data_IF_611661060083
#
_entry.id   IF_611661060083
#
_cell.length_a   1.000
_cell.length_b   1.000
_cell.length_c   1.000
_cell.angle_alpha   90.00
_cell.angle_beta   90.00
_cell.angle_gamma   90.00
#
_symmetry.space_group_name_H-M   'P 1'
#
loop_
_entity.id
_entity.type
_entity.pdbx_description
1 polymer ?
#
# COMPACT_ATOMS: atom_id res chain seq x y z
N UNK A 1 34.01 34.64 -36.64
CA UNK A 1 34.57 35.48 -35.51
C UNK A 1 34.12 34.73 -33.73
N UNK A 2 35.33 34.20 -33.06
CA UNK A 2 34.64 33.70 -31.75
C UNK A 2 34.50 34.99 -31.34
N UNK A 3 33.16 34.59 -30.68
CA UNK A 3 32.69 35.39 -29.55
C UNK A 3 33.88 35.59 -28.20
N UNK A 4 34.07 36.83 -28.22
CA UNK A 4 34.83 36.96 -27.03
C UNK A 4 34.38 36.44 -25.80
N UNK A 5 34.75 35.59 -24.70
CA UNK A 5 34.35 35.03 -23.41
C UNK A 5 34.62 36.45 -22.38
N UNK A 6 33.32 37.06 -21.76
CA UNK A 6 33.93 38.28 -20.81
C UNK A 6 34.14 37.62 -19.37
N UNK A 7 35.08 38.93 -18.88
CA UNK A 7 35.92 38.12 -18.00
C UNK A 7 34.39 37.58 -16.77
N UNK A 8 35.49 37.06 -15.75
CA UNK A 8 34.15 36.03 -14.79
C UNK A 8 33.00 34.99 -15.58
N UNK A 9 33.39 34.67 -16.81
CA UNK A 9 32.58 33.45 -17.40
C UNK A 9 33.19 32.23 -17.95
N UNK A 10 32.77 31.22 -18.55
CA UNK A 10 33.57 30.04 -18.93
C UNK A 10 32.08 29.84 -20.31
N UNK A 11 32.60 28.75 -21.19
CA UNK A 11 31.91 28.63 -22.29
C UNK A 11 30.81 27.59 -21.88
N UNK A 12 29.45 27.53 -21.90
CA UNK A 12 28.12 26.46 -21.92
C UNK A 12 29.01 24.97 -22.61
N UNK A 13 28.59 24.34 -21.53
CA UNK A 13 28.36 22.97 -21.55
C UNK A 13 28.35 22.31 -23.02
N UNK A 14 26.50 22.67 -23.05
CA UNK A 14 25.85 22.64 -24.12
C UNK A 14 25.20 23.62 -24.76
N UNK A 15 25.07 23.35 -25.90
CA UNK A 15 24.79 25.08 -26.88
C UNK A 15 25.92 25.78 -26.99
N UNK A 16 25.38 26.96 -27.74
CA UNK A 16 26.44 28.50 -28.22
C UNK A 16 26.37 29.37 -27.55
N UNK A 17 27.55 30.11 -26.70
CA UNK A 17 27.38 31.12 -25.75
C UNK A 17 28.26 30.96 -24.36
N UNK A 18 28.14 31.65 -23.59
CA UNK A 18 28.93 31.65 -21.79
C UNK A 18 27.97 31.53 -21.17
N UNK A 19 28.32 31.57 -19.93
CA UNK A 19 27.74 31.41 -18.44
C UNK A 19 28.92 31.76 -17.39
N UNK A 20 27.96 32.78 -16.44
CA UNK A 20 28.99 33.40 -16.02
C UNK A 20 29.66 32.61 -14.57
N UNK A 21 30.25 32.86 -14.15
CA UNK A 21 30.96 31.64 -12.98
C UNK A 21 30.32 32.19 -11.60
N UNK A 22 30.09 30.80 -10.78
CA UNK A 22 29.96 31.17 -9.49
C UNK A 22 30.04 32.10 -9.01
N UNK A 23 28.86 33.54 -8.58
CA UNK A 23 29.15 34.76 -7.59
C UNK A 23 28.68 35.91 -9.14
N UNK A 24 28.41 35.32 -9.73
CA UNK A 24 28.44 36.29 -11.31
C UNK A 24 27.51 35.86 -11.68
N UNK A 25 26.61 37.43 -12.46
CA UNK A 25 25.37 37.15 -13.21
C UNK A 25 25.46 37.65 -14.52
N UNK A 26 24.33 37.41 -15.32
CA UNK A 26 24.60 38.16 -16.45
C UNK A 26 23.99 39.04 -16.45
N UNK A 27 24.93 40.22 -16.89
CA UNK A 27 24.06 41.92 -17.39
C UNK A 27 24.68 42.09 -18.48
N UNK A 28 23.95 42.17 -20.00
CA UNK A 28 24.03 42.67 -21.46
C UNK A 28 25.16 41.46 -21.73
N UNK A 29 26.32 42.23 -22.25
CA UNK A 29 26.92 41.26 -22.79
C UNK A 29 28.20 40.99 -21.84
N UNK A 30 28.00 41.50 -20.13
CA UNK A 30 29.05 40.99 -19.32
C UNK A 30 29.05 40.06 -18.01
N UNK A 31 29.72 39.51 -17.23
CA UNK A 31 29.68 39.11 -15.95
C UNK A 31 29.51 39.88 -15.26
N UNK A 32 28.64 40.42 -14.46
CA UNK A 32 28.23 41.51 -13.17
C UNK A 32 28.64 40.62 -11.64
N UNK A 33 29.26 40.60 -10.77
CA UNK A 33 29.11 40.16 -9.36
C UNK A 33 27.78 40.77 -8.99
N UNK A 34 27.42 39.22 -8.02
CA UNK A 34 26.35 39.07 -7.57
C UNK A 34 26.15 40.25 -6.29
N UNK A 35 25.55 41.31 -5.89
CA UNK A 35 25.81 42.11 -4.56
C UNK A 35 24.79 40.81 -3.87
N UNK A 36 25.65 40.67 -2.26
CA UNK A 36 25.04 39.98 -1.51
C UNK A 36 24.87 40.26 -0.08
N UNK A 37 23.33 40.64 0.28
CA UNK A 37 23.14 41.19 1.25
C UNK A 37 23.21 40.78 2.64
N UNK A 38 24.01 41.72 3.44
CA UNK A 38 23.57 40.85 5.13
C UNK A 38 22.71 39.68 4.93
N UNK A 39 23.05 38.93 5.95
CA UNK A 39 21.74 37.39 6.05
C UNK A 39 21.71 36.67 5.31
N UNK A 40 22.37 36.69 3.97
CA UNK A 40 22.12 35.64 2.82
C UNK A 40 23.46 35.22 2.25
N UNK A 41 23.05 34.38 1.31
CA UNK A 41 24.45 33.86 0.82
C UNK A 41 24.18 33.30 -0.24
N UNK A 42 25.39 33.18 -1.32
CA UNK A 42 25.18 32.72 -2.76
C UNK A 42 25.12 31.58 -3.21
N UNK A 43 23.95 31.42 -4.07
CA UNK A 43 23.40 30.20 -4.93
C UNK A 43 24.39 30.00 -5.78
N UNK A 44 24.37 28.92 -6.39
CA UNK A 44 24.72 28.11 -7.42
C UNK A 44 24.37 28.88 -8.73
N UNK A 45 23.06 29.42 -8.59
CA UNK A 45 22.45 29.36 -9.87
C UNK A 45 22.91 31.25 -10.36
N UNK A 46 22.96 31.11 -12.20
CA UNK A 46 23.27 32.36 -12.52
C UNK A 46 21.53 33.45 -13.14
N UNK A 47 20.71 32.33 -12.69
CA UNK A 47 19.61 32.85 -12.77
C UNK A 47 18.77 33.68 -11.46
N UNK A 48 17.94 34.16 -11.14
CA UNK A 48 16.99 35.28 -10.23
C UNK A 48 18.18 36.08 -9.89
N UNK A 49 17.90 36.46 -8.22
CA UNK A 49 19.00 37.04 -7.73
C UNK A 49 19.98 36.20 -7.37
N UNK A 50 20.55 35.45 -7.48
CA UNK A 50 21.68 34.43 -7.65
C UNK A 50 22.15 34.56 -5.82
N UNK A 51 21.28 34.74 -4.66
CA UNK A 51 21.52 34.28 -3.46
C UNK A 51 20.22 34.22 -2.89
N UNK A 52 20.90 33.33 -1.85
CA UNK A 52 19.30 33.22 -0.50
C UNK A 52 19.29 33.81 0.64
N UNK A 53 18.52 33.57 1.58
CA UNK A 53 18.43 34.14 3.03
C UNK A 53 19.02 33.24 3.53
N UNK A 54 19.65 33.55 4.32
CA UNK A 54 20.39 32.55 5.58
C UNK A 54 18.89 32.29 6.61
N UNK A 55 18.62 31.56 6.93
CA UNK A 55 18.39 30.31 7.74
C UNK A 55 17.57 31.24 8.85
N UNK A 56 16.56 31.89 9.31
CA UNK A 56 15.25 32.82 10.06
C UNK A 56 15.56 34.34 9.35
N UNK A 57 16.13 34.29 8.25
CA UNK A 57 15.74 35.14 7.04
C UNK A 57 14.77 35.24 6.17
N UNK A 58 13.97 35.90 5.49
CA UNK A 58 13.43 36.20 4.50
C UNK A 58 13.35 37.13 3.25
N UNK A 59 13.51 36.88 2.02
CA UNK A 59 14.20 38.14 1.33
C UNK A 59 12.50 38.75 0.99
N UNK A 60 13.02 40.06 0.73
CA UNK A 60 12.49 41.04 0.58
C UNK A 60 12.96 42.32 0.15
N UNK A 61 12.37 42.84 -1.48
CA UNK A 61 13.20 43.81 -2.40
C UNK A 61 14.95 42.80 -2.45
N UNK A 62 15.82 44.02 -2.35
CA UNK A 62 17.52 43.38 -1.81
C UNK A 62 18.12 43.11 -1.44
N UNK A 63 16.92 42.77 0.20
CA UNK A 63 17.36 41.98 1.28
C UNK A 63 16.77 41.26 1.97
N UNK A 64 17.81 40.10 3.42
CA UNK A 64 17.05 39.39 3.99
C UNK A 64 16.71 40.17 5.39
N UNK A 65 15.27 40.25 5.78
CA UNK A 65 14.73 40.62 7.02
C UNK A 65 14.64 39.52 7.63
N UNK A 66 14.57 39.57 8.97
CA UNK A 66 14.92 38.53 10.01
C UNK A 66 13.28 37.97 9.85
N UNK A 67 12.86 37.20 10.35
CA UNK A 67 11.54 36.25 10.09
C UNK A 67 11.25 36.33 11.64
N UNK A 68 10.23 37.24 11.93
CA UNK A 68 9.14 37.51 13.18
C UNK A 68 8.66 36.17 13.39
N UNK A 69 8.72 35.72 14.56
CA UNK A 69 8.01 34.34 15.09
C UNK A 69 7.05 35.25 15.91
N UNK A 70 5.82 34.19 15.64
CA UNK A 70 4.58 35.42 16.41
C UNK A 70 4.38 34.57 17.74
N UNK A 71 3.15 35.02 18.83
CA UNK A 71 3.03 33.58 19.72
C UNK A 71 2.57 32.35 19.33
N UNK A 72 2.98 31.56 19.87
CA UNK A 72 2.54 29.89 19.56
C UNK A 72 3.17 29.35 18.13
N UNK A 73 4.63 30.05 18.08
CA UNK A 73 5.16 29.65 17.08
C UNK A 73 6.69 28.95 16.79
N UNK A 74 7.21 28.41 16.57
CA UNK A 74 8.15 27.83 16.64
C UNK A 74 9.51 27.95 15.05
N UNK A 75 10.44 28.29 15.07
CA UNK A 75 11.02 28.37 13.74
C UNK A 75 10.84 26.77 13.28
N UNK A 76 11.02 27.34 11.92
CA UNK A 76 10.97 25.99 10.77
C UNK A 76 11.35 26.13 9.92
N UNK A 77 12.86 25.22 9.72
CA UNK A 77 13.79 25.19 8.90
C UNK A 77 13.48 25.01 7.09
N UNK A 78 12.22 25.57 6.99
CA UNK A 78 11.78 25.68 5.06
C UNK A 78 12.07 26.75 4.60
N UNK A 79 12.49 26.76 2.90
CA UNK A 79 12.79 27.86 2.29
C UNK A 79 12.11 28.90 1.46
N UNK A 80 10.67 27.98 1.66
CA UNK A 80 9.38 28.34 1.25
C UNK A 80 8.24 28.34 2.69
N UNK A 81 7.00 28.97 2.28
CA UNK A 81 6.14 29.55 3.55
C UNK A 81 6.84 31.00 4.69
N UNK A 82 6.23 30.54 5.64
CA UNK A 82 6.42 31.59 6.66
C UNK A 82 7.76 31.43 7.59
N UNK A 83 8.47 30.21 7.29
CA UNK A 83 10.06 30.15 8.10
C UNK A 83 9.80 29.64 9.41
N UNK A 84 8.63 29.36 9.76
CA UNK A 84 7.82 29.21 11.18
C UNK A 84 6.51 28.39 11.20
N UNK A 85 6.49 27.42 12.27
CA UNK A 85 5.39 26.89 12.32
C UNK A 85 4.79 27.03 13.59
N UNK A 86 3.28 26.64 14.06
CA UNK A 86 2.37 26.45 14.93
C UNK A 86 2.81 25.72 15.96
N UNK A 87 2.73 25.64 17.34
CA UNK A 87 2.78 25.21 18.09
C UNK A 87 1.47 24.24 18.37
N UNK A 88 1.75 22.82 18.74
CA UNK A 88 0.61 21.96 18.80
C UNK A 88 -0.80 22.57 19.39
N UNK A 89 -2.07 22.43 18.38
CA UNK A 89 -3.17 22.99 18.71
C UNK A 89 -3.33 24.10 18.51
N UNK A 90 -2.50 24.77 17.55
CA UNK A 90 -2.59 25.81 16.91
C UNK A 90 -2.56 25.74 15.43
N UNK A 91 -3.13 26.76 14.55
CA UNK A 91 -3.03 26.84 13.22
C UNK A 91 -2.80 27.82 12.30
N UNK A 92 -1.34 28.30 11.40
CA UNK A 92 -1.66 29.26 10.88
C UNK A 92 -2.95 30.25 10.20
N UNK A 93 -2.69 31.30 10.61
CA UNK A 93 -4.02 32.69 10.85
C UNK A 93 -3.12 33.54 9.94
N UNK A 94 -2.89 33.53 8.51
CA UNK A 94 -2.22 34.68 8.06
C UNK A 94 -0.75 34.83 8.55
N UNK A 95 -0.42 35.76 9.72
CA UNK A 95 0.61 36.12 10.26
C UNK A 95 1.27 35.62 11.76
N UNK A 96 -0.01 34.71 12.40
CA UNK A 96 -0.10 34.33 13.24
C UNK A 96 -0.37 33.39 13.74
N UNK A 97 -0.49 32.87 14.69
CA UNK A 97 -1.32 31.39 15.13
C UNK A 97 -2.16 31.31 16.21
N UNK A 98 -3.57 31.09 15.35
CA UNK A 98 -4.83 30.77 15.89
C UNK A 98 -4.63 29.50 16.68
N UNK A 99 -4.99 29.41 18.36
CA UNK A 99 -6.01 28.41 18.71
C UNK A 99 -6.60 27.32 17.93
N UNK A 100 -6.83 26.46 17.81
CA UNK A 100 -7.10 25.61 16.90
C UNK A 100 -8.62 25.05 17.74
N UNK A 101 -9.73 25.12 17.61
CA UNK A 101 -11.27 25.17 17.99
C UNK A 101 -11.29 23.66 17.52
N UNK A 102 -11.95 23.08 18.83
CA UNK A 102 -12.14 21.52 18.51
C UNK A 102 -13.85 21.71 18.88
N UNK A 103 -14.38 21.05 18.17
CA UNK A 103 -16.13 20.60 18.14
C UNK A 103 -16.18 19.32 19.45
N UNK A 104 -17.39 19.39 19.88
CA UNK A 104 -17.20 18.25 20.96
C UNK A 104 -17.34 16.97 20.60
N UNK A 105 -16.35 16.12 21.16
CA UNK A 105 -16.03 15.21 20.96
C UNK A 105 -14.93 14.90 20.34
N UNK A 106 -14.10 15.85 20.30
CA UNK A 106 -12.90 15.61 19.10
C UNK A 106 -11.28 16.10 20.27
N UNK A 107 -10.53 15.51 19.57
CA UNK A 107 -9.27 15.81 20.07
C UNK A 107 -8.01 16.11 19.09
N UNK A 108 -6.63 16.41 19.41
CA UNK A 108 -5.67 17.00 18.60
C UNK A 108 -5.11 15.86 17.83
N UNK A 109 -4.87 15.97 16.53
CA UNK A 109 -4.43 14.89 15.71
C UNK A 109 -3.15 15.11 16.09
N UNK A 110 -2.48 14.52 17.16
CA UNK A 110 -0.83 13.92 17.01
C UNK A 110 0.17 14.28 15.91
N UNK A 111 -0.68 13.57 14.56
CA UNK A 111 0.63 14.05 13.97
C UNK A 111 0.75 14.84 12.59
N UNK A 112 -0.82 15.67 12.94
CA UNK A 112 -1.05 16.61 12.18
C UNK A 112 -1.03 18.00 12.64
N UNK A 113 -0.47 18.68 13.11
CA UNK A 113 -0.46 19.79 14.04
C UNK A 113 -1.71 20.62 14.26
N UNK A 114 -2.51 20.75 12.82
CA UNK A 114 -3.69 21.73 13.21
C UNK A 114 -4.94 21.04 12.66
N UNK A 115 -4.68 19.67 12.59
CA UNK A 115 -5.63 18.93 12.51
C UNK A 115 -6.21 18.29 13.99
N UNK A 116 -7.52 17.57 13.90
CA UNK A 116 -8.05 17.13 14.99
C UNK A 116 -8.81 15.86 14.76
N UNK A 117 -9.17 14.89 15.20
CA UNK A 117 -9.81 13.64 14.93
C UNK A 117 -11.04 13.41 15.81
N UNK A 118 -12.25 12.48 15.72
CA UNK A 118 -13.08 12.43 16.70
C UNK A 118 -12.89 11.47 18.32
N UNK A 119 -13.09 11.30 18.95
CA UNK A 119 -13.32 10.27 19.92
C UNK A 119 -13.82 9.36 19.82
N UNK A 120 -13.32 7.94 20.81
CA UNK A 120 -13.65 7.07 19.69
C UNK A 120 -15.45 6.85 19.97
N UNK A 121 -16.03 5.85 18.90
CA UNK A 121 -17.22 6.27 18.90
C UNK A 121 -17.65 7.34 18.30
N UNK A 122 -16.94 8.24 17.75
CA UNK A 122 -17.42 9.29 16.79
C UNK A 122 -16.77 9.21 15.35
N UNK A 123 -17.57 9.96 14.60
CA UNK A 123 -17.31 10.21 13.40
C UNK A 123 -17.19 11.26 12.86
N UNK A 124 -16.27 11.71 11.93
CA UNK A 124 -15.91 13.36 10.76
C UNK A 124 -17.72 13.43 10.27
N UNK A 125 -18.55 14.27 10.75
CA UNK A 125 -19.66 14.86 9.85
C UNK A 125 -19.06 16.08 9.37
N UNK A 126 -18.84 16.72 8.50
CA UNK A 126 -18.55 17.89 8.03
C UNK A 126 -17.35 18.31 9.35
N UNK A 127 -17.31 19.47 9.97
CA UNK A 127 -16.84 20.55 11.25
C UNK A 127 -17.15 19.68 12.91
N UNK A 128 -17.74 18.52 12.58
CA UNK A 128 -18.55 17.78 13.54
C UNK A 128 -18.10 16.76 13.77
N UNK A 129 -18.06 16.13 15.21
CA UNK A 129 -17.82 14.87 15.81
C UNK A 129 -18.95 13.94 16.10
N UNK A 130 -19.72 13.45 14.85
CA UNK A 130 -21.26 12.81 15.56
C UNK A 130 -21.36 11.21 15.88
N UNK A 131 -22.03 10.93 16.61
CA UNK A 131 -21.62 9.88 17.59
C UNK A 131 -22.00 8.53 16.67
N UNK A 132 -21.25 7.64 16.51
CA UNK A 132 -21.08 6.62 15.87
C UNK A 132 -22.71 5.46 16.25
N UNK A 133 -23.63 5.24 15.42
CA UNK A 133 -25.19 4.66 16.28
C UNK A 133 -24.36 3.27 15.94
N UNK A 134 -24.14 2.13 16.30
CA UNK A 134 -23.69 0.92 16.57
C UNK A 134 -25.44 -0.03 16.39
N UNK A 135 -25.51 -0.72 14.87
CA UNK A 135 -26.40 -1.63 15.58
C UNK A 135 -26.43 -2.41 15.72
N UNK A 136 -27.48 -3.44 16.71
CA UNK A 136 -27.40 -4.72 16.93
C UNK A 136 -26.63 -5.91 16.33
N UNK A 137 -25.69 -6.81 17.05
CA UNK A 137 -24.61 -7.48 16.41
C UNK A 137 -23.53 -6.69 15.59
N UNK A 138 -24.08 -5.25 15.98
CA UNK A 138 -22.83 -4.38 15.34
C UNK A 138 -21.58 -4.41 16.46
N UNK A 139 -20.51 -4.36 16.14
CA UNK A 139 -19.30 -3.35 17.45
C UNK A 139 -18.49 -2.06 16.20
N UNK A 140 -17.79 -1.32 17.07
CA UNK A 140 -17.12 0.13 16.51
C UNK A 140 -15.64 -0.80 15.86
N UNK A 141 -15.86 0.01 14.74
CA UNK A 141 -13.98 -0.79 13.86
C UNK A 141 -13.31 0.78 14.03
N UNK A 142 -12.19 0.55 13.73
CA UNK A 142 -10.85 1.53 14.02
C UNK A 142 -11.01 2.21 12.53
N UNK A 143 -11.90 1.53 11.30
CA UNK A 143 -11.81 2.24 10.25
C UNK A 143 -12.27 3.63 9.97
N UNK A 144 -11.17 4.72 9.35
CA UNK A 144 -11.46 6.02 8.99
C UNK A 144 -12.54 6.43 7.86
N UNK A 145 -12.94 5.23 6.98
CA UNK A 145 -13.62 5.26 6.77
C UNK A 145 -14.97 4.21 6.08
N UNK A 146 -16.43 4.68 5.88
CA UNK A 146 -17.29 4.07 5.78
C UNK A 146 -18.41 4.11 7.17
N UNK A 147 -18.59 2.79 7.86
CA UNK A 147 -19.92 3.29 8.87
C UNK A 147 -19.30 3.37 10.21
N UNK A 148 -17.89 3.12 10.27
CA UNK A 148 -17.01 3.03 11.58
C UNK A 148 -17.58 1.98 12.49
N UNK A 149 -18.22 0.67 12.07
CA UNK A 149 -18.62 -0.39 12.54
C UNK A 149 -18.76 -1.49 12.11
N UNK A 150 -18.48 -2.34 12.15
CA UNK A 150 -18.53 -3.56 11.63
C UNK A 150 -19.18 -4.75 12.23
N UNK A 151 -20.21 -5.93 11.73
CA UNK A 151 -21.11 -7.25 12.20
C UNK A 151 -20.11 -7.83 12.87
N UNK A 152 -20.83 -8.34 13.90
CA UNK A 152 -20.25 -9.58 14.92
C UNK A 152 -20.08 -10.72 14.07
N UNK A 153 -19.41 -12.21 13.61
CA UNK A 153 -19.41 -12.94 13.21
C UNK A 153 -20.64 -13.64 13.24
N UNK A 154 -21.07 -13.78 11.84
CA UNK A 154 -22.62 -14.75 11.33
C UNK A 154 -22.95 -13.21 11.41
N UNK A 155 -22.90 -11.97 11.25
CA UNK A 155 -24.03 -11.16 10.31
C UNK A 155 -23.14 -10.48 9.28
N UNK A 156 -23.65 -9.37 8.62
CA UNK A 156 -23.28 -9.21 8.12
C UNK A 156 -23.95 -7.61 7.56
N UNK A 157 -23.19 -6.54 6.81
CA UNK A 157 -24.33 -5.32 6.64
C UNK A 157 -24.73 -5.13 5.58
N UNK A 158 -25.97 -4.92 5.83
CA UNK A 158 -27.16 -4.17 4.73
C UNK A 158 -27.89 -3.09 5.53
N UNK A 159 -27.44 -1.86 4.40
CA UNK A 159 -27.49 -0.82 4.72
C UNK A 159 -27.44 -0.48 6.48
N UNK A 160 -28.14 0.34 7.55
CA UNK A 160 -27.82 0.74 8.59
C UNK A 160 -27.81 -0.27 9.92
N UNK A 161 -27.73 -1.76 9.35
CA UNK A 161 -28.04 -2.98 10.22
C UNK A 161 -27.05 -4.04 9.80
N UNK A 162 -27.39 -4.95 10.93
CA UNK A 162 -26.48 -5.91 10.36
C UNK A 162 -27.28 -7.11 10.68
N UNK A 163 -27.50 -7.62 9.78
CA UNK A 163 -28.46 -8.65 9.52
C UNK A 163 -27.73 -10.07 9.39
N UNK A 164 -28.50 -11.28 10.03
CA UNK A 164 -28.02 -12.85 10.60
C UNK A 164 -28.03 -13.34 8.98
N UNK A 165 -26.30 -14.13 9.19
CA UNK A 165 -25.95 -14.60 7.48
C UNK A 165 -26.54 -16.32 7.95
N UNK A 166 -27.28 -16.78 6.84
CA UNK A 166 -27.84 -18.15 7.08
C UNK A 166 -26.97 -19.10 7.10
N UNK A 167 -26.64 -19.87 7.95
CA UNK A 167 -25.92 -20.86 8.01
C UNK A 167 -26.44 -21.92 7.67
N UNK A 168 -26.47 -22.67 6.61
CA UNK A 168 -26.46 -24.06 6.42
C UNK A 168 -26.39 -25.31 7.06
N UNK A 169 -26.54 -26.28 7.06
CA UNK A 169 -26.11 -27.42 7.97
C UNK A 169 -24.80 -27.65 7.19
N UNK A 170 -23.81 -28.31 8.02
CA UNK A 170 -22.36 -28.73 7.73
C UNK A 170 -21.42 -27.51 7.49
N UNK A 171 -21.90 -26.09 7.83
CA UNK A 171 -21.19 -25.17 7.70
C UNK A 171 -20.56 -24.25 9.34
N UNK A 172 -19.98 -23.68 9.16
CA UNK A 172 -19.20 -22.63 10.08
C UNK A 172 -18.74 -20.99 9.00
N UNK A 173 -19.23 -20.32 10.20
CA UNK A 173 -18.86 -19.09 9.75
C UNK A 173 -17.19 -18.54 9.78
N UNK A 174 -17.05 -18.28 8.84
CA UNK A 174 -15.59 -17.29 8.78
C UNK A 174 -15.47 -16.05 8.85
N UNK A 175 -14.51 -15.30 9.11
CA UNK A 175 -14.03 -13.81 9.08
C UNK A 175 -13.93 -12.96 8.28
N UNK A 176 -14.60 -13.56 6.74
CA UNK A 176 -14.21 -12.93 6.26
C UNK A 176 -15.90 -11.71 5.62
N UNK A 177 -15.01 -11.02 5.44
CA UNK A 177 -15.99 -9.27 4.91
C UNK A 177 -16.43 -9.76 3.54
N UNK A 178 -15.69 -10.97 3.56
CA UNK A 178 -16.35 -11.01 1.37
C UNK A 178 -16.99 -12.29 1.24
N UNK A 179 -17.75 -12.73 0.33
CA UNK A 179 -19.03 -14.32 -0.04
C UNK A 179 -19.84 -14.53 1.07
N UNK A 180 -20.30 -15.55 0.92
CA UNK A 180 -21.41 -16.03 1.66
C UNK A 180 -20.89 -16.10 3.40
N UNK A 181 -19.90 -15.47 4.24
CA UNK A 181 -19.63 -15.65 5.20
C UNK A 181 -19.49 -16.86 5.98
N UNK A 182 -19.53 -18.09 5.52
CA UNK A 182 -19.33 -19.09 6.26
C UNK A 182 -18.58 -20.15 5.16
N UNK A 183 -17.95 -21.23 5.85
CA UNK A 183 -17.53 -22.22 4.45
C UNK A 183 -17.70 -24.11 5.05
N UNK A 184 -17.83 -24.67 4.18
CA UNK A 184 -17.94 -26.20 4.56
C UNK A 184 -17.13 -26.62 5.46
N UNK A 185 -17.91 -27.38 6.61
CA UNK A 185 -17.08 -28.18 7.06
C UNK A 185 -16.38 -29.20 6.82
N UNK A 186 -14.96 -29.75 7.33
CA UNK A 186 -14.09 -30.80 6.38
C UNK A 186 -15.19 -32.21 5.99
N UNK A 187 -15.07 -32.13 4.63
CA UNK A 187 -16.02 -33.43 4.49
C UNK A 187 -16.94 -33.27 3.66
N UNK A 188 -17.28 -31.75 3.57
CA UNK A 188 -18.65 -31.51 3.04
C UNK A 188 -17.89 -30.09 1.76
N UNK A 189 -18.88 -29.60 0.96
CA UNK A 189 -18.79 -28.97 -0.35
C UNK A 189 -19.52 -28.14 -0.65
N UNK A 190 -19.34 -26.91 -0.79
CA UNK A 190 -20.36 -25.76 -1.12
C UNK A 190 -20.78 -26.63 -2.85
N UNK A 191 -22.18 -26.25 -2.64
CA UNK A 191 -22.97 -26.31 -3.82
C UNK A 191 -23.88 -25.62 -3.51
N UNK A 192 -24.63 -24.50 -4.20
CA UNK A 192 -25.39 -23.25 -4.23
C UNK A 192 -24.96 -22.85 -2.50
N UNK A 193 -26.30 -22.44 -1.72
CA UNK A 193 -26.41 -22.05 -0.48
C UNK A 193 -26.26 -23.10 0.13
N UNK A 194 -25.25 -24.24 0.43
CA UNK A 194 -25.79 -25.44 0.92
C UNK A 194 -24.32 -26.26 0.82
N UNK A 195 -24.03 -27.03 1.82
CA UNK A 195 -22.40 -28.06 2.00
C UNK A 195 -23.31 -29.31 1.81
N UNK A 196 -22.62 -30.05 1.12
CA UNK A 196 -23.03 -30.80 0.98
C UNK A 196 -22.24 -32.46 0.90
N UNK A 197 -22.74 -32.91 1.58
CA UNK A 197 -21.40 -34.24 1.96
C UNK A 197 -20.25 -34.91 0.73
N UNK A 198 -19.31 -34.77 0.72
CA UNK A 198 -18.20 -35.40 -0.10
C UNK A 198 -18.06 -36.97 0.05
N UNK A 199 -18.35 -37.33 -1.40
CA UNK A 199 -18.48 -38.77 -1.25
C UNK A 199 -17.18 -39.48 -1.66
N UNK A 200 -16.23 -40.35 -1.04
CA UNK A 200 -15.20 -40.53 -1.21
C UNK A 200 -15.31 -41.58 -1.42
N UNK A 201 -14.63 -42.11 -3.28
CA UNK A 201 -14.57 -43.40 -3.69
C UNK A 201 -13.85 -44.25 -3.19
N UNK A 202 -14.09 -45.67 -3.62
CA UNK A 202 -12.70 -46.57 -2.97
C UNK A 202 -11.17 -46.24 -3.56
N UNK A 203 -10.62 -46.59 -2.47
CA UNK A 203 -8.77 -45.97 -2.99
C UNK A 203 -8.82 -44.38 -3.01
N UNK A 204 -9.51 -44.11 -2.45
CA UNK A 204 -9.35 -41.99 -2.27
C UNK A 204 -9.43 -41.80 -0.72
N UNK A 205 -8.92 -40.73 -0.48
CA UNK A 205 -8.78 -40.00 0.86
C UNK A 205 -9.37 -38.36 0.39
N UNK A 206 -9.92 -37.73 1.52
CA UNK A 206 -10.50 -36.70 1.45
C UNK A 206 -9.29 -35.69 1.92
N UNK A 207 -9.29 -34.43 0.75
CA UNK A 207 -8.59 -33.95 0.59
C UNK A 207 -8.63 -32.18 1.57
N UNK A 208 -7.72 -31.95 1.92
CA UNK A 208 -8.10 -30.50 2.28
C UNK A 208 -7.53 -29.60 1.10
N UNK A 209 -9.31 -29.45 0.62
CA UNK A 209 -8.84 -28.21 -0.75
C UNK A 209 -9.89 -27.37 -1.13
N UNK A 210 -9.95 -26.34 -1.01
CA UNK A 210 -11.30 -25.38 -0.89
C UNK A 210 -11.97 -25.40 -2.20
N UNK A 211 -11.45 -26.03 -3.06
CA UNK A 211 -11.82 -26.08 -4.78
C UNK A 211 -11.41 -27.52 -5.21
N UNK A 212 -12.72 -28.33 -5.83
CA UNK A 212 -12.21 -29.50 -6.99
C UNK A 212 -13.22 -30.25 -5.78
N UNK A 213 -12.80 -31.94 -6.16
CA UNK A 213 -13.79 -32.97 -5.71
C UNK A 213 -13.64 -33.32 -4.07
N UNK A 214 -13.06 -33.01 -3.93
CA UNK A 214 -12.41 -32.69 -2.14
C UNK A 214 -12.12 -33.74 -1.78
N UNK A 215 -11.55 -35.06 -2.83
CA UNK A 215 -10.67 -35.84 -2.66
C UNK A 215 -9.80 -36.41 -3.21
N UNK A 216 -8.93 -37.06 -3.08
CA UNK A 216 -7.67 -37.86 -3.76
C UNK A 216 -7.29 -39.11 -3.77
N UNK A 217 -6.71 -39.67 -5.19
CA UNK A 217 -6.74 -40.80 -4.61
C UNK A 217 -5.72 -41.42 -4.05
N UNK A 218 -5.34 -42.68 -3.02
CA UNK A 218 -4.68 -43.22 -2.44
C UNK A 218 -3.33 -43.46 -3.43
N UNK A 219 -2.06 -43.29 -2.83
CA UNK A 219 -0.91 -43.49 -3.79
C UNK A 219 -0.98 -45.04 -4.38
N UNK A 220 -0.58 -45.34 -5.88
CA UNK A 220 -0.53 -46.63 -6.35
C UNK A 220 -1.92 -46.18 -7.14
N UNK A 221 -3.40 -45.58 -6.99
CA UNK A 221 -4.27 -45.27 -7.94
C UNK A 221 -4.22 -43.96 -8.67
N UNK A 222 -4.94 -43.96 -9.91
CA UNK A 222 -4.81 -43.14 -10.62
C UNK A 222 -6.61 -42.34 -10.44
N UNK A 223 -7.08 -40.96 -10.42
CA UNK A 223 -8.76 -40.24 -10.95
C UNK A 223 -8.88 -40.93 -12.38
N UNK A 224 -9.74 -41.69 -12.35
CA UNK A 224 -10.24 -41.69 -14.04
C UNK A 224 -12.00 -41.94 -13.71
N UNK A 225 -12.48 -40.25 -13.90
CA UNK A 225 -13.92 -40.10 -13.65
C UNK A 225 -13.89 -39.89 -12.22
N UNK A 226 -15.09 -40.24 -11.84
CA UNK A 226 -15.38 -39.94 -10.22
C UNK A 226 -14.80 -41.39 -9.23
N UNK A 227 -13.77 -42.38 -9.90
CA UNK A 227 -13.34 -43.28 -9.09
C UNK A 227 -11.67 -43.26 -9.24
N UNK A 228 -11.34 -43.93 -8.33
CA UNK A 228 -9.70 -44.33 -8.48
C UNK A 228 -9.32 -45.68 -8.98
N UNK A 229 -9.00 -45.41 -9.68
CA UNK A 229 -8.41 -46.75 -10.67
C UNK A 229 -6.81 -47.22 -10.28
N UNK A 230 -6.77 -48.57 -10.01
CA UNK A 230 -5.31 -49.01 -9.78
C UNK A 230 -4.31 -48.80 -11.14
N UNK A 231 -3.00 -48.00 -10.73
CA UNK A 231 -2.37 -48.32 -11.00
C UNK A 231 -1.63 -49.37 -11.54
N UNK A 232 -1.71 -50.05 -12.63
CA UNK A 232 -0.91 -51.11 -13.60
C UNK A 232 0.38 -50.87 -13.65
N UNK A 233 1.16 -51.01 -13.26
CA UNK A 233 2.99 -51.05 -12.59
C UNK A 233 3.64 -51.99 -13.91
N UNK A 234 4.30 -51.36 -15.48
CA UNK A 234 4.72 -52.23 -16.13
C UNK A 234 6.16 -52.55 -15.70
N UNK A 235 7.26 -54.09 -16.14
CA UNK A 235 8.07 -54.24 -15.90
C UNK A 235 9.13 -53.04 -16.04
N UNK A 236 10.22 -52.87 -14.94
CA UNK A 236 11.16 -51.80 -14.96
C UNK A 236 10.35 -50.19 -15.06
N UNK A 237 9.46 -50.10 -14.22
CA UNK A 237 8.72 -49.11 -13.69
C UNK A 237 8.29 -48.98 -11.89
N UNK A 238 8.45 -47.69 -11.59
CA UNK A 238 7.75 -47.60 -10.35
C UNK A 238 7.01 -46.76 -10.36
N UNK A 239 6.09 -46.44 -9.27
CA UNK A 239 5.11 -44.94 -9.03
C UNK A 239 6.21 -43.70 -8.92
N UNK A 240 5.46 -42.62 -9.32
CA UNK A 240 6.54 -41.43 -9.35
C UNK A 240 6.16 -40.70 -8.29
N UNK A 241 6.67 -39.03 -8.13
CA UNK A 241 6.93 -38.92 -6.68
C UNK A 241 5.82 -38.82 -6.32
N UNK A 242 4.39 -38.34 -6.86
CA UNK A 242 3.09 -37.68 -6.45
C UNK A 242 2.41 -39.43 -5.81
N UNK A 243 2.95 -40.36 -6.65
CA UNK A 243 1.90 -41.48 -6.80
C UNK A 243 0.76 -41.84 -7.42
N UNK A 244 0.87 -41.01 -8.19
CA UNK A 244 -0.84 -40.59 -9.00
C UNK A 244 -0.55 -41.48 -9.92
N UNK A 245 0.91 -41.00 -11.08
CA UNK A 245 1.35 -42.31 -12.18
C UNK A 245 2.37 -43.00 -11.76
N UNK A 246 3.14 -43.75 -12.83
CA UNK A 246 3.85 -43.88 -12.92
C UNK A 246 5.60 -43.62 -13.64
N UNK A 247 6.67 -43.74 -13.55
CA UNK A 247 8.11 -43.58 -14.22
C UNK A 247 9.37 -44.87 -14.68
N UNK A 248 9.61 -45.04 -15.13
CA UNK A 248 10.21 -45.99 -15.96
C UNK A 248 11.66 -45.99 -14.92
N UNK A 249 12.18 -46.96 -13.98
CA UNK A 249 13.25 -47.25 -13.80
C UNK A 249 14.50 -47.02 -14.55
N UNK A 250 15.52 -45.83 -14.13
CA UNK A 250 16.84 -45.62 -14.97
C UNK A 250 17.70 -46.94 -15.33
N UNK A 251 18.17 -47.25 -16.54
CA UNK A 251 17.88 -46.46 -17.83
C UNK A 251 16.65 -46.48 -18.96
N UNK A 252 15.62 -47.08 -18.13
CA UNK A 252 14.53 -47.91 -19.00
C UNK A 252 13.81 -46.11 -19.81
N UNK A 253 13.42 -45.97 -20.44
CA UNK A 253 12.10 -44.64 -21.23
C UNK A 253 10.84 -45.43 -21.26
N UNK A 254 10.18 -44.73 -21.24
CA UNK A 254 8.59 -45.09 -21.26
C UNK A 254 8.28 -44.90 -22.62
N UNK A 255 7.78 -45.61 -23.16
CA UNK A 255 6.54 -45.71 -24.50
C UNK A 255 5.23 -46.05 -24.05
N UNK A 256 4.64 -45.83 -24.37
CA UNK A 256 3.18 -45.63 -23.72
C UNK A 256 2.81 -46.15 -22.47
N UNK A 257 2.40 -47.75 -22.53
CA UNK A 257 2.32 -48.43 -21.44
C UNK A 257 3.86 -49.50 -20.99
N UNK A 258 4.60 -49.18 -21.55
CA UNK A 258 5.53 -49.90 -21.40
C UNK A 258 7.30 -49.03 -20.88
N UNK A 259 7.94 -49.79 -20.39
CA UNK A 259 9.56 -49.43 -20.50
C UNK A 259 10.28 -50.24 -21.14
N UNK A 260 11.02 -49.53 -21.56
CA UNK A 260 12.31 -50.03 -22.83
C UNK A 260 13.43 -49.61 -22.36
N UNK A 261 14.55 -50.40 -23.03
CA UNK A 261 16.02 -49.67 -22.99
C UNK A 261 16.39 -49.31 -24.00
N UNK A 262 16.34 -47.79 -23.92
CA UNK A 262 17.17 -47.22 -25.59
C UNK A 262 18.36 -47.43 -25.61
N UNK A 263 18.45 -48.21 -26.41
CA UNK A 263 20.26 -48.64 -27.31
C UNK A 263 20.36 -47.24 -27.33
N UNK A 264 21.81 -47.07 -26.90
CA UNK A 264 22.49 -45.45 -26.60
C UNK A 264 23.79 -45.85 -28.27
N UNK A 265 23.14 -46.95 -29.26
CA UNK A 265 24.36 -47.50 -30.33
C UNK A 265 23.51 -47.45 -31.73
N UNK A 266 22.25 -46.06 -31.91
CA UNK A 266 21.60 -46.31 -33.14
C UNK A 266 21.54 -44.83 -33.53
#
# INVERSE_FOLDING_TARGET
MAEEIPDNSHDKKFGKGWDCNDGYKQNKKQCKEIDVPDNAHLTKSSYGTGWECNAGFRAKNDSCEEIKIPEHAYPKDTLRGSGWACHYGYKIAQDHCKKTELPENAYLDAYKGEGWKCERNYRQVDDKCALIEVPENGYLNDSNSGSGWSCERGFREKGDECIAIPLPENAYFTNDDYGYGWECKRGFRETGNTCIKIEIPENAYLKNASFGKGWECLRGFREKGDFCEKIELPENAHLDYTGTDWECNAPYIRDNNTCFLKDINR
#
